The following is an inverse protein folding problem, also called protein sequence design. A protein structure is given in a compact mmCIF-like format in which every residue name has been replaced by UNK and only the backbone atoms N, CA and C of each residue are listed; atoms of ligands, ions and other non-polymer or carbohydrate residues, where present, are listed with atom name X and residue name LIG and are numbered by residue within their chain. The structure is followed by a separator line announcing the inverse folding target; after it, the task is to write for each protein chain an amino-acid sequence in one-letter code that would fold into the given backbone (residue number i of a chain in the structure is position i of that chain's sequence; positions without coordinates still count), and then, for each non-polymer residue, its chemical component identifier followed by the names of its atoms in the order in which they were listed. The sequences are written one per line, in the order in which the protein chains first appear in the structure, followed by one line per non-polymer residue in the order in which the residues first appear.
data_IF_103939164822
#
_entry.id   IF_103939164822
#
_cell.length_a   1.000
_cell.length_b   1.000
_cell.length_c   1.000
_cell.angle_alpha   90.00
_cell.angle_beta   90.00
_cell.angle_gamma   90.00
#
_symmetry.space_group_name_H-M   'P 1'
#
loop_
_entity.id
_entity.type
_entity.pdbx_description
1 polymer ?
#
# COMPACT_ATOMS: atom_id res chain seq x y z
N UNK A 1 46.77 -41.94 -6.63
CA UNK A 1 46.10 -41.27 -5.43
C UNK A 1 46.50 -39.63 -5.92
N UNK A 2 46.23 -39.14 -7.08
CA UNK A 2 46.22 -37.74 -7.64
C UNK A 2 44.76 -37.26 -8.05
N UNK A 3 43.93 -38.06 -8.38
CA UNK A 3 42.94 -37.75 -9.17
C UNK A 3 41.39 -37.11 -8.14
N UNK A 4 41.81 -37.45 -6.38
CA UNK A 4 40.42 -37.23 -5.95
C UNK A 4 40.26 -35.91 -5.07
N UNK A 5 41.36 -35.06 -4.95
CA UNK A 5 41.46 -33.67 -4.74
C UNK A 5 41.65 -32.66 -5.45
N UNK A 6 41.23 -32.93 -7.00
CA UNK A 6 40.48 -32.04 -7.91
C UNK A 6 39.57 -32.67 -8.10
N UNK A 7 38.74 -32.87 -7.67
CA UNK A 7 36.86 -33.39 -7.51
C UNK A 7 36.37 -32.25 -6.53
N UNK A 8 36.79 -32.34 -5.35
CA UNK A 8 36.47 -31.71 -4.20
C UNK A 8 36.65 -30.29 -4.57
N UNK A 9 37.43 -29.43 -4.47
CA UNK A 9 37.82 -28.05 -4.82
C UNK A 9 36.55 -27.62 -5.86
N UNK A 10 36.22 -28.66 -7.12
CA UNK A 10 35.01 -27.62 -8.25
C UNK A 10 34.06 -27.98 -7.43
N UNK A 11 33.91 -28.55 -6.68
CA UNK A 11 32.19 -28.87 -6.46
C UNK A 11 32.06 -27.92 -5.17
N UNK A 12 32.83 -27.28 -4.10
CA UNK A 12 32.77 -26.04 -3.54
C UNK A 12 32.74 -24.77 -4.06
N UNK A 13 33.28 -24.71 -5.57
CA UNK A 13 33.07 -23.59 -6.32
C UNK A 13 31.91 -23.07 -7.09
N UNK A 14 31.23 -24.54 -7.45
CA UNK A 14 29.92 -24.46 -8.06
C UNK A 14 28.50 -24.17 -7.29
N UNK A 15 29.11 -24.53 -5.67
CA UNK A 15 28.01 -23.96 -4.97
C UNK A 15 28.12 -22.52 -4.19
N UNK A 16 29.30 -21.91 -4.58
CA UNK A 16 28.90 -20.55 -4.25
C UNK A 16 28.43 -19.63 -5.58
N UNK A 17 28.10 -19.87 -6.40
CA UNK A 17 27.21 -19.31 -7.78
C UNK A 17 25.85 -19.39 -7.41
N UNK A 18 24.98 -20.47 -6.46
CA UNK A 18 24.20 -20.20 -5.97
C UNK A 18 23.20 -19.08 -4.49
N UNK A 19 24.29 -18.84 -3.83
CA UNK A 19 23.86 -17.69 -2.47
C UNK A 19 23.72 -16.63 -2.85
N UNK A 20 22.92 -16.02 -4.25
CA UNK A 20 22.56 -14.59 -3.99
C UNK A 20 21.73 -14.42 -5.31
N UNK A 21 20.44 -14.30 -4.99
CA UNK A 21 19.56 -14.26 -5.62
C UNK A 21 19.94 -12.28 -5.11
N UNK A 22 20.32 -11.71 -6.02
CA UNK A 22 20.56 -10.46 -5.69
C UNK A 22 19.72 -10.16 -6.73
N UNK A 23 18.29 -10.05 -6.42
CA UNK A 23 17.05 -9.91 -7.61
C UNK A 23 17.16 -8.08 -8.25
N UNK A 24 17.62 -8.39 -9.56
CA UNK A 24 18.25 -6.97 -10.50
C UNK A 24 16.97 -5.96 -9.86
N UNK A 25 17.59 -4.53 -10.65
CA UNK A 25 16.63 -3.78 -10.59
C UNK A 25 15.46 -4.03 -11.15
N UNK A 26 14.66 -3.34 -10.80
CA UNK A 26 13.56 -3.63 -11.65
C UNK A 26 12.19 -2.75 -11.29
N UNK A 27 11.00 -2.40 -11.73
CA UNK A 27 10.12 -1.79 -11.12
C UNK A 27 8.99 -3.00 -10.50
N UNK A 28 8.43 -2.35 -9.91
CA UNK A 28 7.54 -3.05 -8.75
C UNK A 28 5.79 -2.48 -8.55
N UNK A 29 5.21 -2.42 -9.60
CA UNK A 29 4.32 -2.08 -9.48
C UNK A 29 3.12 -2.50 -8.26
N UNK A 30 3.21 -4.05 -8.01
CA UNK A 30 2.37 -4.08 -6.70
C UNK A 30 2.83 -3.54 -5.40
N UNK A 31 4.12 -3.35 -5.40
CA UNK A 31 4.47 -2.68 -4.06
C UNK A 31 4.49 -1.35 -4.30
N UNK A 32 4.29 -0.39 -5.15
CA UNK A 32 4.15 0.70 -5.57
C UNK A 32 2.44 1.04 -5.46
N UNK A 33 1.54 0.12 -5.71
CA UNK A 33 -0.14 -0.03 -5.31
C UNK A 33 0.03 -0.63 -3.85
N UNK A 34 0.57 -1.20 -3.06
CA UNK A 34 0.37 -1.22 -2.03
C UNK A 34 0.71 -0.26 -0.93
N UNK A 35 1.83 -0.13 -1.03
CA UNK A 35 2.47 1.21 -0.81
C UNK A 35 1.40 2.85 -0.81
N UNK A 36 0.53 2.47 -1.55
CA UNK A 36 -0.14 4.01 -1.81
C UNK A 36 -1.29 4.02 -0.98
N UNK A 37 -1.83 2.35 -1.30
CA UNK A 37 -2.73 1.62 -0.03
C UNK A 37 -2.47 1.87 1.05
N UNK A 38 -1.54 1.68 1.69
CA UNK A 38 -1.06 2.02 3.01
C UNK A 38 -0.76 3.17 3.77
N UNK A 39 -0.79 4.81 2.61
CA UNK A 39 -0.51 5.76 2.76
C UNK A 39 -1.81 6.18 3.35
N UNK A 40 -2.92 6.09 1.89
CA UNK A 40 -4.29 6.40 2.22
C UNK A 40 -4.63 6.20 3.21
N UNK A 41 -5.03 4.81 3.28
CA UNK A 41 -5.35 4.18 4.84
C UNK A 41 -4.48 5.31 6.01
N UNK A 42 -3.19 5.07 6.25
CA UNK A 42 -2.85 6.32 7.37
C UNK A 42 -3.35 7.49 7.35
N UNK A 43 -3.32 7.95 6.39
CA UNK A 43 -3.68 9.72 6.33
C UNK A 43 -5.11 9.73 6.79
N UNK A 44 -6.15 8.99 6.39
CA UNK A 44 -7.20 8.51 6.60
C UNK A 44 -7.76 8.38 8.48
N UNK A 45 -6.75 7.46 9.00
CA UNK A 45 -6.64 7.60 10.28
C UNK A 45 -6.25 8.99 10.82
N UNK A 46 -4.88 9.29 10.42
CA UNK A 46 -4.70 10.48 11.10
C UNK A 46 -5.86 11.70 11.17
N UNK A 47 -6.65 11.86 10.11
CA UNK A 47 -7.90 13.08 9.70
C UNK A 47 -8.90 12.43 10.48
N UNK A 48 -9.09 11.62 10.66
CA UNK A 48 -10.15 10.70 11.80
C UNK A 48 -9.91 10.84 13.52
N UNK A 49 -8.81 10.22 13.73
CA UNK A 49 -8.34 10.41 14.80
C UNK A 49 -8.15 12.00 15.67
N UNK A 50 -7.93 12.59 14.70
CA UNK A 50 -8.26 14.24 14.89
C UNK A 50 -9.23 14.41 15.15
N UNK A 51 -10.30 14.07 14.39
CA UNK A 51 -11.84 14.79 14.01
C UNK A 51 -12.42 13.96 14.95
N UNK A 52 -12.12 12.80 15.70
CA UNK A 52 -12.73 12.21 16.46
C UNK A 52 -12.07 12.56 18.20
N UNK A 53 -10.88 12.94 18.59
CA UNK A 53 -10.42 13.13 19.44
C UNK A 53 -9.76 12.05 19.87
N UNK A 54 -9.18 10.54 19.28
CA UNK A 54 -8.49 9.50 19.36
C UNK A 54 -7.31 9.76 19.50
N UNK A 55 -6.83 10.77 18.42
CA UNK A 55 -5.73 11.41 18.66
C UNK A 55 -5.62 12.75 18.75
N UNK A 56 -4.61 13.35 19.68
CA UNK A 56 -4.70 15.05 19.74
C UNK A 56 -3.76 15.79 18.62
N UNK A 57 -4.01 16.98 18.57
CA UNK A 57 -3.42 17.95 17.44
C UNK A 57 -1.72 17.54 17.14
N UNK A 58 -1.09 17.42 18.30
CA UNK A 58 0.07 17.03 18.42
C UNK A 58 0.58 15.97 17.67
N UNK A 59 -0.05 14.49 18.38
CA UNK A 59 0.04 13.55 17.73
C UNK A 59 -0.41 13.30 16.07
N UNK A 60 -1.21 13.74 16.00
CA UNK A 60 -1.72 14.12 14.14
C UNK A 60 -0.74 14.55 13.63
N UNK A 61 -0.17 15.32 13.94
CA UNK A 61 1.17 16.39 13.23
C UNK A 61 2.36 15.64 13.09
N UNK A 62 2.67 15.22 14.31
CA UNK A 62 4.10 14.23 14.44
C UNK A 62 3.86 12.83 13.13
N UNK A 63 2.36 12.55 12.79
CA UNK A 63 2.27 11.30 11.89
C UNK A 63 2.03 12.21 11.03
N UNK A 64 1.67 12.86 10.66
CA UNK A 64 1.76 13.51 9.36
C UNK A 64 2.93 13.89 8.50
N UNK A 65 3.91 14.62 9.52
CA UNK A 65 4.48 14.61 9.32
C UNK A 65 6.02 13.71 8.96
N UNK A 66 5.44 12.55 9.63
CA UNK A 66 6.22 10.91 9.51
C UNK A 66 5.69 10.12 7.85
N UNK A 67 4.60 10.46 7.80
CA UNK A 67 4.05 10.27 6.63
C UNK A 67 4.38 11.13 5.27
N UNK A 68 4.72 12.53 5.61
CA UNK A 68 5.26 12.96 4.60
C UNK A 68 6.66 12.55 4.79
N UNK A 69 7.65 12.37 5.16
CA UNK A 69 8.69 11.99 5.03
C UNK A 69 8.82 10.45 4.38
N UNK A 70 7.97 9.47 4.36
CA UNK A 70 7.74 7.99 3.95
C UNK A 70 7.05 8.38 2.59
N UNK A 71 6.62 9.82 2.21
CA UNK A 71 5.93 9.82 0.57
C UNK A 71 6.73 10.25 -0.28
N UNK A 72 7.83 11.03 0.76
CA UNK A 72 8.97 11.62 -0.26
C UNK A 72 10.02 10.50 -0.84
N UNK A 73 10.29 9.20 0.20
CA UNK A 73 11.03 8.51 -0.61
C UNK A 73 10.31 7.55 -1.37
N UNK A 74 9.18 7.33 -0.91
CA UNK A 74 8.05 6.85 -2.42
C UNK A 74 8.08 7.60 -3.46
N UNK A 75 8.40 8.92 -3.65
CA UNK A 75 8.44 9.61 -4.75
C UNK A 75 9.96 9.10 -5.68
N UNK A 76 10.79 8.79 -4.59
CA UNK A 76 11.95 8.23 -5.50
C UNK A 76 12.09 7.30 -5.70
N UNK A 77 11.22 6.51 -5.27
CA UNK A 77 11.58 5.25 -5.85
C UNK A 77 10.18 4.33 -7.28
N UNK A 78 9.03 5.45 -6.98
CA UNK A 78 8.48 4.81 -8.17
C UNK A 78 9.01 5.55 -9.49
N UNK A 79 8.37 4.84 -10.54
CA UNK A 79 8.90 4.92 -11.76
C UNK A 79 9.84 4.70 -11.66
N UNK A 80 11.17 3.62 -10.98
CA UNK A 80 12.21 3.67 -11.33
C UNK A 80 13.02 2.45 -11.04
N UNK A 81 13.92 1.74 -11.89
CA UNK A 81 14.43 0.22 -11.24
C UNK A 81 15.19 0.57 -9.82
N UNK A 82 14.66 -0.23 -9.23
CA UNK A 82 14.98 -0.16 -7.74
C UNK A 82 14.82 -1.46 -7.01
N UNK A 83 16.11 -1.93 -5.84
CA UNK A 83 16.03 -3.20 -5.40
C UNK A 83 14.77 -3.63 -4.69
N UNK A 84 14.66 -4.93 -4.69
CA UNK A 84 13.20 -5.00 -3.86
C UNK A 84 13.50 -4.73 -2.19
N UNK A 85 14.64 -4.34 -1.54
CA UNK A 85 15.50 -4.14 -0.16
C UNK A 85 14.71 -2.66 0.04
N UNK A 86 14.66 -1.54 -0.84
CA UNK A 86 14.20 -0.28 -1.12
C UNK A 86 12.71 -0.28 -0.74
N UNK A 87 12.23 -1.04 -1.45
CA UNK A 87 10.46 -1.26 -1.22
C UNK A 87 10.49 -1.94 -0.02
N UNK A 88 11.10 -3.00 0.30
CA UNK A 88 10.56 -3.36 1.36
C UNK A 88 11.23 -2.77 3.03
N UNK A 89 12.17 -2.10 2.89
CA UNK A 89 12.32 -0.79 3.49
C UNK A 89 10.79 0.21 4.13
N UNK A 90 10.39 0.81 2.65
CA UNK A 90 9.20 1.54 2.53
C UNK A 90 8.34 0.90 3.25
N UNK A 91 7.57 -0.24 3.21
CA UNK A 91 6.54 -0.37 3.47
C UNK A 91 6.71 -1.45 4.78
N UNK A 92 8.05 -1.54 5.68
CA UNK A 92 8.84 -1.52 6.78
C UNK A 92 7.84 -0.18 7.71
N UNK A 93 8.28 0.66 7.25
CA UNK A 93 8.25 2.19 8.14
C UNK A 93 6.35 2.46 7.47
N UNK A 94 5.31 2.31 6.80
CA UNK A 94 4.46 2.68 6.47
C UNK A 94 4.00 1.82 7.55
N UNK A 95 3.97 0.41 7.76
CA UNK A 95 3.65 -0.50 8.45
C UNK A 95 3.81 -0.42 10.51
N UNK A 96 4.98 0.37 10.61
CA UNK A 96 5.57 0.80 11.71
C UNK A 96 4.62 2.06 12.36
N UNK A 97 4.30 2.88 11.04
CA UNK A 97 3.04 4.45 11.47
C UNK A 97 1.90 3.96 11.70
N UNK A 98 1.70 3.10 10.58
CA UNK A 98 0.53 2.15 10.98
C UNK A 98 -0.21 1.64 12.47
N UNK A 99 0.81 1.34 12.48
CA UNK A 99 0.89 0.25 14.17
C UNK A 99 1.05 1.49 15.19
N UNK A 100 1.76 2.41 15.12
CA UNK A 100 1.93 3.48 16.01
C UNK A 100 0.63 4.38 16.10
N UNK A 101 0.28 4.77 15.32
CA UNK A 101 -1.14 5.54 14.89
C UNK A 101 -2.45 4.22 15.56
N UNK A 102 -2.73 3.07 14.99
CA UNK A 102 -3.44 2.31 16.15
C UNK A 102 -3.11 2.54 17.90
N UNK A 103 -1.71 2.32 18.00
CA UNK A 103 -1.42 2.24 19.44
C UNK A 103 -1.98 3.41 20.18
N UNK A 104 -1.76 4.71 19.34
CA UNK A 104 -2.20 6.49 20.29
C UNK A 104 -3.49 6.54 20.00
N UNK A 105 -4.63 6.01 19.14
CA UNK A 105 -6.20 5.86 19.40
C UNK A 105 -6.36 5.04 20.01
N UNK A 106 -5.86 3.70 20.53
CA UNK A 106 -6.73 2.69 21.34
C UNK A 106 -6.25 3.42 22.80
N UNK A 107 -5.32 4.12 23.25
CA UNK A 107 -4.95 4.81 24.72
C UNK A 107 -6.06 5.80 24.38
N UNK A 108 -6.29 6.73 23.76
CA UNK A 108 -7.66 7.61 23.99
C UNK A 108 -8.82 7.37 23.88
N UNK A 109 -9.43 5.95 24.05
CA UNK A 109 -10.53 5.36 23.35
C UNK A 109 -11.69 5.95 23.47
N UNK A 110 -12.72 6.87 23.00
CA UNK A 110 -13.70 7.33 22.81
C UNK A 110 -14.80 6.04 21.71
N UNK A 111 -15.87 5.57 21.99
CA UNK A 111 -16.46 4.55 21.59
C UNK A 111 -16.40 4.75 20.16
N UNK A 112 -16.03 3.74 19.51
CA UNK A 112 -16.41 3.75 18.27
C UNK A 112 -18.05 3.76 17.59
N UNK A 113 -17.99 4.96 17.00
CA UNK A 113 -19.81 4.32 16.09
C UNK A 113 -19.27 3.63 15.12
N UNK A 114 -20.59 2.95 14.75
CA UNK A 114 -20.25 2.02 13.69
C UNK A 114 -20.35 2.61 12.35
N UNK A 115 -19.03 3.38 12.01
CA UNK A 115 -19.17 4.25 10.71
C UNK A 115 -18.75 3.36 8.95
N UNK A 116 -19.97 3.34 8.26
CA UNK A 116 -19.57 2.54 6.88
C UNK A 116 -17.81 2.94 6.54
N UNK A 117 -17.45 1.77 5.66
CA UNK A 117 -16.56 1.29 5.66
C UNK A 117 -15.58 2.92 4.86
N UNK A 118 -14.22 3.45 5.00
CA UNK A 118 -13.98 4.31 4.48
C UNK A 118 -13.65 4.53 3.23
N UNK A 119 -13.67 5.47 3.06
CA UNK A 119 -12.75 5.51 0.93
C UNK A 119 -11.45 4.64 0.83
N UNK A 120 -10.50 5.14 2.15
CA UNK A 120 -9.46 4.04 2.09
C UNK A 120 -9.36 2.74 2.04
N UNK A 121 -10.09 2.39 3.06
CA UNK A 121 -10.68 0.92 3.29
C UNK A 121 -11.26 0.12 1.83
N UNK A 122 -12.19 0.77 1.27
CA UNK A 122 -12.50 0.35 0.11
C UNK A 122 -11.90 0.20 -1.02
N UNK A 123 -11.22 1.19 -1.21
CA UNK A 123 -10.07 0.90 -1.69
C UNK A 123 -8.93 -0.21 -1.86
N UNK A 124 -8.77 -0.52 -0.51
CA UNK A 124 -8.03 -1.96 -0.01
C UNK A 124 -8.87 -2.73 -0.42
N UNK A 125 -10.06 -2.74 0.08
CA UNK A 125 -10.69 -3.87 -0.30
C UNK A 125 -11.20 -4.46 -2.18
N UNK A 126 -11.43 -3.80 -2.77
CA UNK A 126 -11.69 -3.11 -4.28
C UNK A 126 -10.09 -3.77 -4.71
N UNK A 127 -9.13 -3.72 -4.20
CA UNK A 127 -7.49 -4.14 -4.81
C UNK A 127 -7.31 -5.09 -4.39
N UNK A 128 -7.50 -5.43 -2.98
CA UNK A 128 -7.91 -7.31 -2.96
C UNK A 128 -8.72 -8.26 -3.88
N UNK A 129 -9.97 -7.70 -4.07
CA UNK A 129 -10.97 -8.37 -5.13
C UNK A 129 -10.40 -8.76 -6.15
N UNK A 130 -10.20 -7.11 -7.14
CA UNK A 130 -9.14 -7.44 -7.92
C UNK A 130 -8.27 -8.49 -8.30
N UNK A 131 -7.05 -8.48 -7.55
CA UNK A 131 -6.07 -9.63 -6.90
C UNK A 131 -7.18 -10.79 -6.67
N UNK A 132 -7.76 -11.28 -6.09
CA UNK A 132 -8.39 -12.43 -5.92
C UNK A 132 -8.76 -13.37 -7.43
N UNK A 133 -9.75 -12.06 -8.33
CA UNK A 133 -10.55 -12.22 -9.10
C UNK A 133 -9.11 -12.68 -10.46
N UNK A 134 -8.04 -12.42 -10.52
CA UNK A 134 -6.99 -12.30 -10.87
C UNK A 134 -6.24 -13.71 -10.51
N UNK A 135 -5.97 -13.75 -9.54
CA UNK A 135 -5.36 -15.25 -9.24
C UNK A 135 -6.65 -16.52 -9.06
N UNK A 136 -7.58 -15.87 -9.10
CA UNK A 136 -8.94 -17.47 -9.34
C UNK A 136 -9.08 -17.48 -10.99
N UNK A 137 -8.57 -16.81 -11.66
CA UNK A 137 -9.26 -16.57 -13.01
C UNK A 137 -10.12 -16.52 -13.74
N UNK A 138 -10.99 -15.61 -12.21
CA UNK A 138 -12.63 -15.19 -12.53
C UNK A 138 -12.40 -14.59 -13.22
N UNK A 139 -11.60 -13.24 -13.64
CA UNK A 139 -11.49 -12.21 -13.80
C UNK A 139 -10.21 -12.18 -15.02
N UNK A 140 -11.06 -11.96 -16.46
CA UNK A 140 -10.31 -11.76 -17.51
C UNK A 140 -9.37 -10.85 -17.34
N UNK A 141 -7.95 -10.95 -18.02
CA UNK A 141 -7.12 -10.17 -18.12
C UNK A 141 -7.03 -8.57 -18.92
N UNK A 142 -8.26 -8.37 -19.80
CA UNK A 142 -8.29 -7.44 -20.26
C UNK A 142 -9.51 -6.58 -19.08
N UNK A 143 -10.45 -6.89 -18.22
CA UNK A 143 -10.74 -6.40 -17.67
C UNK A 143 -10.17 -6.03 -16.30
N UNK A 144 -9.24 -7.10 -15.80
CA UNK A 144 -8.70 -6.89 -14.99
C UNK A 144 -7.44 -5.15 -14.67
N UNK A 145 -6.60 -5.34 -16.27
CA UNK A 145 -6.25 -3.69 -16.51
C UNK A 145 -7.56 -2.88 -16.30
N UNK A 146 -8.61 -2.92 -16.93
CA UNK A 146 -9.53 -1.63 -16.68
C UNK A 146 -9.86 -1.50 -15.29
N UNK A 147 -10.33 -2.64 -14.74
CA UNK A 147 -10.27 -2.39 -13.26
C UNK A 147 -9.66 -1.60 -12.59
N UNK A 148 -8.51 -2.02 -12.94
CA UNK A 148 -6.87 -1.74 -12.11
C UNK A 148 -6.89 -0.53 -12.36
N UNK A 149 -6.98 -0.13 -13.46
CA UNK A 149 -6.36 1.60 -14.42
C UNK A 149 -7.56 2.61 -13.28
N UNK A 150 -8.93 1.99 -13.20
CA UNK A 150 -9.63 2.58 -12.76
C UNK A 150 -9.60 3.07 -11.10
N UNK A 151 -8.94 1.84 -10.68
CA UNK A 151 -9.14 1.62 -9.58
C UNK A 151 -7.11 2.44 -9.02
N UNK A 152 -6.59 2.74 -9.76
CA UNK A 152 -5.54 3.08 -9.42
C UNK A 152 -5.24 4.86 -9.75
N UNK A 153 -6.09 5.15 -10.61
CA UNK A 153 -6.98 6.74 -10.75
C UNK A 153 -7.87 6.86 -9.65
N UNK A 154 -8.61 6.56 -9.35
CA UNK A 154 -9.45 6.85 -7.71
C UNK A 154 -8.17 6.93 -6.51
N UNK A 155 -7.44 6.05 -6.43
CA UNK A 155 -6.95 6.06 -5.48
C UNK A 155 -5.56 6.90 -5.31
N UNK A 156 -4.78 7.44 -6.71
CA UNK A 156 -4.28 8.66 -6.66
C UNK A 156 -4.48 9.75 -6.43
N UNK A 157 -6.08 9.97 -6.97
CA UNK A 157 -6.56 11.29 -6.42
C UNK A 157 -6.87 11.54 -4.87
N UNK A 158 -7.09 10.76 -4.50
CA UNK A 158 -7.56 10.53 -3.35
C UNK A 158 -6.56 10.60 -2.33
N UNK A 159 -5.60 10.30 -2.73
CA UNK A 159 -4.15 10.25 -1.64
C UNK A 159 -3.71 11.87 -2.18
N UNK A 160 -4.13 12.43 -3.15
CA UNK A 160 -3.56 14.22 -3.22
C UNK A 160 -4.64 15.17 -2.63
N UNK A 161 -5.93 14.51 -2.70
CA UNK A 161 -6.73 14.96 -2.00
C UNK A 161 -7.22 15.63 -0.31
N UNK A 162 -6.03 14.44 0.18
CA UNK A 162 -5.93 14.16 1.37
C UNK A 162 -4.43 14.16 2.01
N UNK A 163 -3.26 14.99 1.11
CA UNK A 163 -2.17 14.85 1.02
C UNK A 163 -2.10 16.10 2.16
N UNK A 164 -0.66 16.39 2.81
CA UNK A 164 -0.51 17.19 4.28
C UNK A 164 -1.89 17.34 5.14
N UNK A 165 -2.45 15.60 5.52
CA UNK A 165 -3.62 16.36 6.15
C UNK A 165 -4.52 16.84 6.26
N UNK A 166 -5.13 17.51 4.69
CA UNK A 166 -5.95 18.28 4.66
C UNK A 166 -7.41 17.35 4.99
N UNK A 167 -8.34 17.82 5.00
CA UNK A 167 -9.75 17.36 5.11
C UNK A 167 -9.85 17.20 3.83
N UNK A 168 -10.46 16.29 3.20
CA UNK A 168 -11.64 15.88 1.76
C UNK A 168 -12.49 17.22 2.44
N UNK A 169 -13.28 17.55 1.30
CA UNK A 169 -14.28 18.03 1.59
C UNK A 169 -15.36 17.11 1.39
N UNK A 170 -16.61 18.05 1.94
CA UNK A 170 -18.01 16.87 2.07
C UNK A 170 -18.61 16.31 0.14
N UNK A 171 -17.97 16.72 -0.51
CA UNK A 171 -18.33 17.06 -2.08
C UNK A 171 -17.47 15.62 -2.96
N UNK A 172 -16.01 16.46 -2.16
CA UNK A 172 -14.83 15.17 -2.31
C UNK A 172 -15.08 13.67 -2.30
N UNK A 173 -15.62 13.70 -1.05
CA UNK A 173 -15.97 12.74 -0.48
C UNK A 173 -16.94 11.44 -1.44
N UNK A 174 -18.10 12.10 -1.36
CA UNK A 174 -19.28 11.99 -1.94
C UNK A 174 -18.77 11.68 -3.63
N UNK A 175 -18.12 12.00 -4.63
CA UNK A 175 -17.35 11.42 -5.93
C UNK A 175 -17.16 10.27 -5.60
N UNK A 176 -15.60 10.44 -4.96
CA UNK A 176 -14.90 9.34 -4.74
C UNK A 176 -15.61 8.00 -4.22
N UNK A 177 -16.58 8.61 -3.23
CA UNK A 177 -17.52 7.15 -2.54
C UNK A 177 -18.48 6.55 -4.08
N UNK A 178 -18.96 7.70 -4.85
CA UNK A 178 -19.75 7.07 -6.09
C UNK A 178 -18.72 6.30 -6.95
N UNK A 179 -17.79 6.81 -7.17
CA UNK A 179 -16.60 6.29 -8.15
C UNK A 179 -16.13 5.18 -7.49
N UNK A 180 -15.97 4.25 -6.65
CA UNK A 180 -15.72 3.45 -5.86
C UNK A 180 -17.15 2.12 -5.91
N UNK A 181 -18.85 2.97 -5.81
CA UNK A 181 -19.74 2.29 -6.16
C UNK A 181 -19.77 1.74 -7.00
N UNK A 182 -19.21 1.95 -8.04
CA UNK A 182 -19.35 1.88 -9.49
C UNK A 182 -18.81 1.01 -9.84
N UNK A 183 -17.29 1.48 -9.62
CA UNK A 183 -16.36 0.05 -9.72
C UNK A 183 -16.38 -0.98 -9.12
N UNK A 184 -17.21 -1.06 -8.14
CA UNK A 184 -17.63 -2.20 -7.22
C UNK A 184 -19.25 -2.98 -7.49
N UNK A 185 -19.48 -2.26 -8.20
CA UNK A 185 -20.84 -2.50 -8.74
C UNK A 185 -20.49 -3.37 -10.19
N UNK A 186 -19.47 -2.88 -11.28
CA UNK A 186 -19.03 -3.43 -12.33
C UNK A 186 -18.10 -5.01 -11.70
N UNK A 187 -17.55 -4.82 -10.84
CA UNK A 187 -16.60 -5.75 -10.26
C UNK A 187 -17.34 -7.31 -9.82
N UNK A 188 -18.41 -6.85 -8.63
CA UNK A 188 -19.66 -7.69 -8.59
C UNK A 188 -20.03 -8.54 -9.82
N UNK A 189 -20.02 -8.13 -10.89
CA UNK A 189 -20.76 -9.04 -12.26
C UNK A 189 -19.63 -10.29 -12.35
N UNK A 190 -18.21 -10.38 -11.95
CA UNK A 190 -17.44 -11.14 -11.84
C UNK A 190 -17.09 -12.10 -10.70
N UNK A 191 -17.98 -12.25 -10.08
CA UNK A 191 -18.43 -12.59 -8.75
C UNK A 191 -18.20 -14.56 -8.84
#
# INVERSE_FOLDING_TARGET
MKNVILSTVLMVFVSALFSGCATMPQTYPDYERSAENKMVVIQEKIGDGLKTGSLTPDQSQMFLTTLKGIRTDYTQLRDKKVYRDEWDRLHARLDALGEQINRASSRSASPARIEEPRNGDRIVALQRRIDDGRISRRLPATEEREFQSRLDSIRREYLRMTEGGRYTTHEENVDISRRLDLLDSDLNRYR
#
